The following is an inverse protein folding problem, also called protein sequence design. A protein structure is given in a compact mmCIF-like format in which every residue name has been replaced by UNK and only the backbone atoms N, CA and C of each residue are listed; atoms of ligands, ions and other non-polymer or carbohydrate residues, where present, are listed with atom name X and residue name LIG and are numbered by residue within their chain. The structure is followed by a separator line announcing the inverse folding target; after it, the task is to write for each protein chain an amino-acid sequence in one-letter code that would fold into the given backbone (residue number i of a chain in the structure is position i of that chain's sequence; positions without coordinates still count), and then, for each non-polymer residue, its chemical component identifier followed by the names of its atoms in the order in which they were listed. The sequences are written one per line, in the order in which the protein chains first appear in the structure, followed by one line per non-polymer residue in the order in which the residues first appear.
data_IF_604839077039
#
_entry.id   IF_604839077039
#
_cell.length_a   1.000
_cell.length_b   1.000
_cell.length_c   1.000
_cell.angle_alpha   90.00
_cell.angle_beta   90.00
_cell.angle_gamma   90.00
#
_symmetry.space_group_name_H-M   'P 1'
#
loop_
_entity.id
_entity.type
_entity.pdbx_description
1 polymer ?
#
# COMPACT_ATOMS: atom_id res chain seq x y z
N UNK A 1 -9.97 -13.21 -15.76
CA UNK A 1 -9.97 -13.37 -14.57
C UNK A 1 -8.34 -13.61 -13.14
N UNK A 2 -7.86 -12.92 -12.71
CA UNK A 2 -6.68 -13.41 -11.99
C UNK A 2 -6.95 -12.78 -10.47
N UNK A 3 -7.46 -13.95 -10.26
CA UNK A 3 -7.62 -14.18 -8.34
C UNK A 3 -6.47 -13.63 -7.31
N UNK A 4 -6.76 -12.62 -6.74
CA UNK A 4 -5.83 -12.67 -5.52
C UNK A 4 -5.52 -13.57 -4.49
N UNK A 5 -4.25 -14.52 -4.21
CA UNK A 5 -4.21 -15.40 -3.40
C UNK A 5 -4.07 -14.80 -2.46
N UNK A 6 -4.91 -15.07 -0.99
CA UNK A 6 -4.22 -14.96 0.12
C UNK A 6 -3.38 -15.27 0.81
N UNK A 7 -2.34 -14.83 1.25
CA UNK A 7 -1.05 -15.31 1.84
C UNK A 7 -1.49 -15.27 3.29
N UNK A 8 -0.95 -16.57 3.78
CA UNK A 8 -1.21 -16.59 5.47
C UNK A 8 0.06 -16.06 5.91
N UNK A 9 0.40 -15.26 7.27
CA UNK A 9 1.49 -14.82 7.35
C UNK A 9 2.50 -16.04 8.08
N UNK A 10 3.51 -15.75 8.30
CA UNK A 10 4.80 -15.81 8.31
C UNK A 10 6.15 -15.36 7.48
N UNK A 11 6.25 -14.31 6.86
CA UNK A 11 7.74 -14.37 6.72
C UNK A 11 8.08 -13.10 6.77
N UNK A 12 9.21 -12.55 8.13
CA UNK A 12 9.73 -12.42 8.94
C UNK A 12 10.99 -12.36 7.06
N UNK A 13 11.32 -11.96 6.65
CA UNK A 13 12.52 -11.64 5.69
C UNK A 13 12.48 -10.76 4.90
N UNK A 14 13.87 -9.42 4.73
CA UNK A 14 13.82 -8.78 4.20
C UNK A 14 14.06 -9.24 2.56
N UNK A 15 13.31 -9.66 2.01
CA UNK A 15 12.84 -9.88 0.72
C UNK A 15 13.44 -8.68 -0.14
N UNK A 16 14.48 -9.16 -0.69
CA UNK A 16 15.12 -8.87 -2.40
C UNK A 16 13.76 -9.32 -2.64
N UNK A 17 13.37 -7.35 -3.32
CA UNK A 17 11.88 -7.75 -3.95
C UNK A 17 12.28 -7.91 -5.26
N UNK A 18 12.88 -9.09 -5.70
CA UNK A 18 13.40 -9.49 -7.17
C UNK A 18 11.89 -9.17 -8.20
N UNK A 19 10.70 -9.49 -7.61
CA UNK A 19 9.66 -9.68 -8.58
C UNK A 19 9.11 -8.63 -8.53
N UNK A 20 9.03 -7.61 -9.08
CA UNK A 20 7.86 -6.45 -9.41
C UNK A 20 7.42 -6.55 -10.70
N UNK A 21 6.05 -6.19 -10.94
CA UNK A 21 5.38 -6.02 -11.67
C UNK A 21 5.19 -4.69 -12.28
N UNK A 22 6.03 -3.99 -13.29
CA UNK A 22 6.06 -3.41 -13.99
C UNK A 22 4.22 -2.77 -14.90
N UNK A 23 3.51 -1.75 -14.48
CA UNK A 23 2.42 -1.59 -15.20
C UNK A 23 2.67 -0.20 -16.16
N UNK A 24 2.63 -1.22 -17.51
CA UNK A 24 2.75 0.04 -18.75
C UNK A 24 1.67 0.65 -18.77
N UNK A 25 2.17 1.88 -18.24
CA UNK A 25 0.34 2.77 -18.71
C UNK A 25 0.59 4.17 -19.96
N UNK A 26 0.06 4.41 -20.91
CA UNK A 26 0.07 5.68 -21.47
C UNK A 26 0.26 6.81 -20.89
N UNK A 27 -0.92 7.08 -20.23
CA UNK A 27 -1.38 8.22 -19.45
C UNK A 27 -2.54 7.41 -18.26
N UNK A 28 -2.65 8.11 -17.57
CA UNK A 28 -3.85 8.35 -15.97
C UNK A 28 -3.23 7.15 -15.62
N UNK A 29 -4.00 6.28 -14.66
CA UNK A 29 -4.11 5.43 -13.59
C UNK A 29 -4.47 3.56 -14.09
N UNK A 30 -3.42 2.63 -12.92
CA UNK A 30 -3.85 1.21 -13.02
C UNK A 30 -4.47 1.14 -12.03
N UNK A 31 -5.95 0.27 -11.68
CA UNK A 31 -6.85 0.56 -10.48
C UNK A 31 -6.62 -1.01 -10.08
N UNK A 32 -6.18 -1.36 -8.96
CA UNK A 32 -6.38 -2.91 -8.41
C UNK A 32 -8.26 -3.03 -7.81
N UNK A 33 -9.07 -3.75 -7.89
CA UNK A 33 -10.30 -3.30 -7.47
C UNK A 33 -10.05 -4.46 -6.70
N UNK A 34 -10.21 -4.48 -5.35
CA UNK A 34 -9.93 -5.28 -4.36
C UNK A 34 -11.35 -5.21 -3.57
N UNK A 35 -11.73 -6.73 -3.14
CA UNK A 35 -13.13 -6.70 -2.42
C UNK A 35 -13.24 -6.50 -1.16
N UNK A 36 -14.13 -5.93 -0.45
CA UNK A 36 -14.40 -5.29 0.85
C UNK A 36 -15.72 -5.38 1.26
N UNK A 37 -15.76 -5.26 2.03
CA UNK A 37 -17.51 -5.12 3.32
C UNK A 37 -17.68 -3.88 3.57
N UNK A 38 -18.78 -3.36 3.37
CA UNK A 38 -18.96 -1.78 3.81
C UNK A 38 -19.10 -1.99 5.13
N UNK A 39 -18.86 -0.44 5.37
CA UNK A 39 -18.40 -0.35 6.88
C UNK A 39 -17.63 -1.21 7.76
N UNK A 40 -16.77 -2.01 7.54
CA UNK A 40 -15.54 -2.63 7.71
C UNK A 40 -14.34 -1.48 7.77
N UNK A 41 -13.52 -1.42 8.84
CA UNK A 41 -12.10 -0.64 8.49
C UNK A 41 -11.09 -2.40 8.11
N UNK A 42 -10.21 -1.46 6.96
CA UNK A 42 -8.97 -2.13 6.44
C UNK A 42 -7.99 -1.46 6.68
N UNK A 43 -6.90 -1.95 6.19
CA UNK A 43 -5.45 -1.75 6.07
C UNK A 43 -5.24 -2.33 5.12
N UNK A 44 -4.66 -1.46 3.98
CA UNK A 44 -4.18 -1.30 2.70
C UNK A 44 -2.69 -1.04 2.48
N UNK A 45 -1.76 -2.03 1.96
CA UNK A 45 -0.19 -1.27 2.21
C UNK A 45 0.35 -2.08 0.30
N UNK A 46 1.10 -1.17 -0.05
CA UNK A 46 1.48 -1.27 -1.45
C UNK A 46 3.30 -1.08 -1.03
N UNK A 47 4.02 -2.17 -1.50
CA UNK A 47 4.81 -2.79 -0.89
C UNK A 47 5.72 -2.54 -2.54
N UNK A 48 7.00 -1.75 -2.59
CA UNK A 48 7.92 -0.83 -3.28
C UNK A 48 9.22 -1.48 -3.47
N UNK A 49 9.45 -2.14 -4.38
CA UNK A 49 11.12 -2.23 -4.05
C UNK A 49 11.74 -1.14 -4.57
N UNK A 50 12.80 -0.72 -3.71
CA UNK A 50 13.71 0.07 -3.85
C UNK A 50 14.68 0.33 -4.95
N UNK A 51 15.06 1.46 -5.78
CA UNK A 51 16.11 1.26 -6.97
C UNK A 51 16.09 0.22 -8.38
N UNK A 52 14.69 0.06 -8.21
CA UNK A 52 13.75 -0.04 -9.39
C UNK A 52 13.84 0.62 -10.91
N UNK A 53 13.44 1.70 -10.61
CA UNK A 53 14.38 2.56 -11.34
C UNK A 53 14.48 3.82 -10.89
N UNK A 54 15.86 4.16 -11.59
CA UNK A 54 16.48 5.33 -10.84
C UNK A 54 15.58 6.84 -10.79
N UNK A 55 15.48 7.19 -10.22
CA UNK A 55 15.29 8.95 -9.84
C UNK A 55 13.90 8.70 -10.48
N UNK A 56 12.67 7.93 -10.21
CA UNK A 56 11.49 7.82 -10.82
C UNK A 56 10.29 7.89 -9.60
N UNK A 57 9.00 8.64 -10.02
CA UNK A 57 8.62 9.19 -8.96
C UNK A 57 6.94 8.84 -9.53
N UNK A 58 6.19 8.16 -8.59
CA UNK A 58 4.83 7.76 -9.17
C UNK A 58 3.99 7.91 -7.98
N UNK A 59 2.22 8.25 -7.72
CA UNK A 59 1.50 8.45 -7.04
C UNK A 59 0.22 7.04 -6.61
N UNK A 60 0.16 6.73 -5.51
CA UNK A 60 -0.74 5.98 -4.92
C UNK A 60 -1.58 6.70 -4.22
N UNK A 61 -3.07 6.35 -5.08
CA UNK A 61 -3.99 6.83 -4.01
C UNK A 61 -4.90 5.19 -3.74
N UNK A 62 -6.52 5.77 -2.83
CA UNK A 62 -7.47 4.63 -2.58
C UNK A 62 -8.49 5.71 -2.82
N UNK A 63 -9.43 4.72 -3.65
CA UNK A 63 -10.54 5.58 -4.24
C UNK A 63 -10.14 6.73 -5.23
N UNK A 64 -10.54 7.44 -4.13
CA UNK A 64 -10.38 9.19 -4.93
C UNK A 64 -9.12 9.88 -3.82
N UNK A 65 -8.66 9.41 -2.43
CA UNK A 65 -8.11 9.83 -1.92
C UNK A 65 -6.60 9.48 -2.03
N UNK A 66 -5.58 10.75 -1.96
CA UNK A 66 -4.30 9.96 -2.59
C UNK A 66 -3.74 9.42 -1.33
N UNK A 67 -3.11 8.37 -1.21
CA UNK A 67 -2.18 8.23 -0.19
C UNK A 67 -0.62 8.64 0.37
N UNK A 68 0.12 8.79 -1.07
CA UNK A 68 1.14 8.96 -1.26
C UNK A 68 1.89 9.29 -1.98
N UNK A 69 3.29 9.71 -2.27
CA UNK A 69 4.27 9.76 -3.42
C UNK A 69 5.16 8.09 -3.27
N UNK A 70 5.83 7.26 -4.31
CA UNK A 70 6.69 6.46 -4.27
C UNK A 70 7.82 7.37 -4.96
N UNK A 71 8.84 7.47 -4.19
CA UNK A 71 10.17 8.19 -4.63
C UNK A 71 11.23 7.21 -4.32
N UNK A 72 11.93 6.33 -6.08
CA UNK A 72 12.37 5.28 -5.70
C UNK A 72 13.78 5.44 -5.09
N UNK A 73 14.28 6.81 -4.55
CA UNK A 73 15.46 6.96 -4.23
C UNK A 73 15.23 7.14 -2.52
N UNK A 74 13.88 7.31 -2.04
CA UNK A 74 13.34 6.99 -0.90
C UNK A 74 13.21 5.65 0.01
N UNK A 75 14.16 5.46 0.93
CA UNK A 75 14.41 4.27 1.69
C UNK A 75 12.64 3.84 2.39
N UNK A 76 12.26 5.67 3.01
CA UNK A 76 11.08 5.25 3.39
C UNK A 76 9.48 5.42 2.86
N UNK A 77 9.69 5.01 1.38
CA UNK A 77 8.85 4.74 0.14
C UNK A 77 8.52 2.83 0.07
N UNK A 78 9.55 2.31 0.98
CA UNK A 78 9.07 1.13 0.70
C UNK A 78 7.76 0.54 0.89
N UNK A 79 7.16 0.86 1.53
CA UNK A 79 5.90 0.64 1.93
C UNK A 79 4.69 1.81 2.06
N UNK A 80 4.19 2.07 1.40
CA UNK A 80 2.48 2.84 1.50
C UNK A 80 1.67 2.15 2.28
N UNK A 81 1.41 2.48 3.14
CA UNK A 81 0.28 1.76 4.32
C UNK A 81 -0.83 2.89 4.22
N UNK A 82 -1.95 2.68 4.14
CA UNK A 82 -3.22 3.23 4.97
C UNK A 82 -4.68 2.49 5.37
N UNK A 83 -5.01 3.20 6.37
CA UNK A 83 -6.24 2.47 6.90
C UNK A 83 -7.58 3.47 6.79
N UNK A 84 -8.73 2.68 6.00
CA UNK A 84 -9.37 3.15 5.97
C UNK A 84 -11.02 2.38 6.50
N UNK A 85 -11.95 3.28 6.35
CA UNK A 85 -13.41 2.82 6.51
C UNK A 85 -13.97 2.46 4.75
N UNK A 86 -14.14 1.24 4.92
CA UNK A 86 -14.90 0.89 3.29
C UNK A 86 -16.22 1.15 3.01
N UNK A 87 -16.82 2.71 2.07
CA UNK A 87 -17.81 2.95 2.08
C UNK A 87 -18.83 2.01 0.98
N UNK A 88 -18.15 1.01 0.37
CA UNK A 88 -18.66 0.22 -1.04
C UNK A 88 -17.95 -1.28 -0.38
N UNK A 89 -18.73 -2.26 -1.34
CA UNK A 89 -18.34 -3.79 -1.36
C UNK A 89 -16.96 -4.21 -2.36
N UNK A 90 -16.39 -2.96 -2.34
CA UNK A 90 -14.94 -2.78 -3.27
C UNK A 90 -14.62 -1.43 -3.00
N UNK A 91 -13.17 -1.98 -2.89
CA UNK A 91 -11.75 -0.35 -2.99
C UNK A 91 -11.32 -1.10 -4.44
N UNK A 92 -10.57 0.74 -4.58
CA UNK A 92 -9.83 0.52 -5.65
C UNK A 92 -8.40 1.31 -5.31
N UNK A 93 -7.30 0.27 -5.15
CA UNK A 93 -6.04 0.73 -5.15
C UNK A 93 -5.26 1.11 -6.49
N UNK A 94 -4.88 2.37 -6.55
CA UNK A 94 -4.66 3.33 -7.86
C UNK A 94 -3.36 3.54 -7.64
N UNK A 95 -2.59 3.21 -8.82
CA UNK A 95 -1.28 3.45 -8.94
C UNK A 95 -1.37 4.61 -9.93
N UNK A 96 -0.58 6.05 -9.99
CA UNK A 96 -1.06 6.69 -10.80
C UNK A 96 0.13 7.58 -11.54
N UNK A 97 0.20 7.10 -12.78
CA UNK A 97 1.34 7.48 -13.29
C UNK A 97 2.00 8.67 -13.21
N UNK A 98 3.13 9.59 -13.12
CA UNK A 98 3.22 10.59 -13.16
C UNK A 98 4.96 10.99 -14.28
N UNK A 99 5.97 10.88 -14.19
CA UNK A 99 7.10 10.67 -15.06
C UNK A 99 6.84 8.99 -15.60
N UNK A 100 7.23 7.91 -15.13
CA UNK A 100 7.41 7.08 -15.39
C UNK A 100 6.23 6.17 -14.70
N UNK A 101 6.18 4.61 -15.69
CA UNK A 101 5.28 3.74 -15.42
C UNK A 101 5.53 3.13 -14.14
N UNK A 102 4.27 3.07 -13.62
CA UNK A 102 4.87 2.60 -12.14
C UNK A 102 4.68 1.09 -12.06
N UNK A 103 5.10 1.05 -10.55
CA UNK A 103 5.30 -0.75 -10.38
C UNK A 103 4.96 -0.99 -9.28
N UNK A 104 4.82 -2.36 -9.11
CA UNK A 104 4.32 -2.53 -7.60
C UNK A 104 5.13 -4.35 -7.46
N UNK A 105 5.28 -4.54 -6.20
CA UNK A 105 6.08 -5.51 -5.87
C UNK A 105 4.83 -6.96 -5.14
N UNK A 106 3.85 -5.77 -4.23
CA UNK A 106 3.16 -6.67 -3.73
C UNK A 106 1.84 -5.85 -3.00
N UNK A 107 0.80 -5.96 -3.36
CA UNK A 107 -0.44 -5.64 -2.39
C UNK A 107 -0.99 -6.44 -1.22
N UNK A 108 -0.99 -5.90 0.11
CA UNK A 108 -1.99 -6.40 0.93
C UNK A 108 -2.93 -5.37 1.04
N UNK A 109 -3.87 -6.31 1.51
CA UNK A 109 -5.49 -5.83 2.16
C UNK A 109 -5.84 -6.73 3.05
N UNK A 110 -6.06 -6.28 4.48
CA UNK A 110 -6.30 -7.25 6.09
C UNK A 110 -7.17 -5.80 6.66
N UNK A 111 -8.32 -6.79 6.88
CA UNK A 111 -9.26 -6.58 8.24
C UNK A 111 -8.74 -5.89 9.30
N UNK A 112 -8.94 -4.33 9.75
CA UNK A 112 -8.80 -4.36 11.30
C UNK A 112 -9.56 -3.98 11.72
N UNK A 113 -10.08 -3.84 13.48
CA UNK A 113 -10.94 -3.68 14.46
C UNK A 113 -11.27 -2.27 14.20
N UNK A 114 -12.26 -1.79 14.43
CA UNK A 114 -13.36 -0.28 14.49
C UNK A 114 -12.20 0.26 15.34
N UNK A 115 -11.66 -0.13 16.33
CA UNK A 115 -11.02 0.80 17.46
C UNK A 115 -9.98 1.46 16.58
N UNK A 116 -9.15 1.40 15.52
CA UNK A 116 -8.07 2.02 14.89
C UNK A 116 -8.82 3.31 14.14
N UNK A 117 -10.49 3.51 14.21
CA UNK A 117 -11.03 4.84 13.38
C UNK A 117 -11.89 5.08 14.31
N UNK A 118 -12.11 4.93 15.62
CA UNK A 118 -13.40 5.91 16.37
C UNK A 118 -12.99 6.99 16.17
N UNK A 119 -13.76 7.95 16.14
CA UNK A 119 -13.64 9.27 16.51
C UNK A 119 -13.11 10.34 15.29
N UNK A 120 -12.59 9.37 14.53
CA UNK A 120 -11.77 10.68 13.42
C UNK A 120 -13.02 10.85 12.23
N UNK A 121 -12.71 12.18 12.06
CA UNK A 121 -13.68 12.36 10.72
C UNK A 121 -13.19 11.96 9.27
N UNK A 122 -11.94 12.25 8.90
CA UNK A 122 -11.59 11.11 7.96
C UNK A 122 -11.91 9.44 8.19
N UNK A 123 -12.28 9.40 6.68
CA UNK A 123 -12.57 7.94 6.74
C UNK A 123 -11.18 7.13 5.77
N UNK A 124 -10.08 8.07 5.53
CA UNK A 124 -8.91 7.73 5.41
C UNK A 124 -7.01 8.20 6.01
N UNK A 125 -6.63 7.38 6.32
CA UNK A 125 -5.82 7.57 7.26
C UNK A 125 -4.26 6.77 6.48
N UNK A 126 -3.29 7.42 6.48
CA UNK A 126 -2.00 7.04 5.80
C UNK A 126 -0.79 6.96 7.42
N UNK A 127 -0.42 5.93 7.51
CA UNK A 127 0.90 5.67 8.32
C UNK A 127 1.94 6.69 7.71
N UNK A 128 2.63 7.54 9.04
CA UNK A 128 3.30 7.92 8.92
C UNK A 128 4.79 7.54 9.74
N UNK A 129 4.35 6.64 10.44
CA UNK A 129 5.62 6.39 11.31
C UNK A 129 5.14 5.49 12.50
N UNK A 130 5.64 4.02 12.48
CA UNK A 130 5.85 3.22 13.91
C UNK A 130 6.95 3.21 14.52
N UNK A 131 7.16 3.66 15.69
CA UNK A 131 7.65 3.92 16.75
C UNK A 131 7.28 2.50 17.69
N UNK A 132 8.82 1.52 17.79
CA UNK A 132 8.60 0.55 19.51
C UNK A 132 9.41 1.78 20.34
N UNK A 133 8.44 2.04 21.69
CA UNK A 133 9.29 2.88 22.59
C UNK A 133 9.67 2.17 23.92
N UNK A 134 9.92 0.51 23.13
CA UNK A 134 10.18 -0.56 23.68
C UNK A 134 11.48 -1.00 23.33
N UNK A 135 12.72 -0.49 23.49
CA UNK A 135 13.71 -0.85 22.71
C UNK A 135 14.64 -1.77 23.49
N UNK A 136 14.55 -3.00 22.81
CA UNK A 136 15.69 -3.42 22.76
C UNK A 136 16.08 -4.08 21.20
N UNK A 137 17.13 -3.78 21.12
CA UNK A 137 17.84 -4.24 19.11
C UNK A 137 17.95 -5.24 19.50
N UNK A 138 17.92 -6.67 20.29
CA UNK A 138 18.77 -7.58 20.24
C UNK A 138 17.22 -8.12 20.71
N UNK A 139 16.86 -8.77 19.70
CA UNK A 139 15.81 -10.46 19.71
C UNK A 139 15.72 -10.91 18.36
N UNK A 140 17.01 -11.38 17.61
CA UNK A 140 17.49 -12.03 16.47
C UNK A 140 16.86 -11.40 15.24
#
# INVERSE_FOLDING_TARGET
FRSCRQISKNVSNYRSNENARLLDINEGKRCYNLPTIKNEVYLIRGIFPFGYLLNSSFNVSIGVTQLGAVISSSLQDLGIEGVFRATKNYTDFCLVKREVNPYISQLELRPLPEEYLHDLPTSVLKLISRNNLKGTKDDI
#
